data_IF_523500564694
#
_entry.id   IF_523500564694
#
_cell.length_a   1.000
_cell.length_b   1.000
_cell.length_c   1.000
_cell.angle_alpha   90.00
_cell.angle_beta   90.00
_cell.angle_gamma   90.00
#
_symmetry.space_group_name_H-M   'P 1'
#
loop_
_entity.id
_entity.type
_entity.pdbx_description
1 polymer ?
#
# COMPACT_ATOMS: atom_id res chain seq x y z
N UNK A 1 7.60 -39.19 5.49
CA UNK A 1 7.28 -37.29 5.31
C UNK A 1 8.73 -37.25 4.75
N UNK A 2 8.73 -36.86 3.56
CA UNK A 2 10.11 -36.57 3.03
C UNK A 2 10.78 -35.35 3.58
N UNK A 3 11.97 -35.09 4.33
CA UNK A 3 12.77 -34.01 4.67
C UNK A 3 12.82 -32.81 3.49
N UNK A 4 13.04 -33.20 2.35
CA UNK A 4 12.94 -31.76 1.02
C UNK A 4 11.39 -31.56 1.31
N UNK A 5 10.61 -31.69 1.74
CA UNK A 5 9.14 -31.13 1.68
C UNK A 5 8.69 -30.07 2.61
N UNK A 6 9.44 -30.67 4.14
CA UNK A 6 9.74 -29.53 5.39
C UNK A 6 10.17 -28.77 4.80
N UNK A 7 11.52 -28.60 4.18
CA UNK A 7 12.77 -27.75 4.16
C UNK A 7 11.73 -26.79 3.02
N UNK A 8 11.21 -27.02 2.32
CA UNK A 8 10.48 -26.21 1.28
C UNK A 8 9.34 -25.45 1.74
N UNK A 9 8.51 -26.33 2.80
CA UNK A 9 7.75 -25.49 3.83
C UNK A 9 7.85 -24.40 4.60
N UNK A 10 8.83 -24.58 5.15
CA UNK A 10 10.05 -23.50 6.30
C UNK A 10 10.19 -22.60 5.33
N UNK A 11 11.13 -22.64 3.89
CA UNK A 11 11.16 -21.85 3.11
C UNK A 11 10.45 -20.83 3.00
N UNK A 12 9.15 -21.36 2.31
CA UNK A 12 7.92 -20.60 1.72
C UNK A 12 7.41 -19.77 3.05
N UNK A 13 6.83 -19.77 4.31
CA UNK A 13 6.31 -19.60 5.12
C UNK A 13 7.65 -18.67 5.37
N UNK A 14 8.77 -19.05 5.77
CA UNK A 14 9.78 -17.27 5.74
C UNK A 14 9.82 -16.31 5.10
N UNK A 15 9.76 -16.55 3.83
CA UNK A 15 9.69 -15.72 2.67
C UNK A 15 8.44 -15.37 2.72
N UNK A 16 7.41 -15.53 2.69
CA UNK A 16 6.04 -14.92 3.30
C UNK A 16 6.10 -14.12 5.16
N UNK A 17 6.62 -14.50 5.47
CA UNK A 17 6.76 -13.20 7.05
C UNK A 17 7.41 -12.63 6.40
N UNK A 18 8.65 -12.36 5.98
CA UNK A 18 9.70 -11.19 5.51
C UNK A 18 8.91 -10.22 4.50
N UNK A 19 8.65 -10.64 3.25
CA UNK A 19 7.57 -10.29 2.30
C UNK A 19 6.21 -9.12 3.13
N UNK A 20 5.98 -9.78 4.03
CA UNK A 20 4.64 -8.66 5.08
C UNK A 20 5.97 -7.99 5.80
N UNK A 21 6.46 -8.56 6.27
CA UNK A 21 7.11 -7.66 7.57
C UNK A 21 8.11 -5.94 6.82
N UNK A 22 8.19 -6.20 5.24
CA UNK A 22 8.84 -5.07 4.27
C UNK A 22 7.39 -4.62 3.81
N UNK A 23 6.62 -5.14 3.48
CA UNK A 23 5.67 -4.34 2.86
C UNK A 23 5.09 -3.44 3.92
N UNK A 24 4.60 -4.04 5.36
CA UNK A 24 4.07 -3.46 6.26
C UNK A 24 4.77 -2.09 6.93
N UNK A 25 6.10 -2.31 6.73
CA UNK A 25 7.28 -1.04 7.45
C UNK A 25 7.68 -0.62 6.41
N UNK A 26 7.36 -0.72 4.71
CA UNK A 26 7.20 0.08 3.51
C UNK A 26 6.37 1.16 3.56
N UNK A 27 5.17 0.46 3.77
CA UNK A 27 4.03 0.96 4.20
C UNK A 27 3.92 2.38 5.51
N UNK A 28 4.18 1.84 6.68
CA UNK A 28 4.59 2.20 8.17
C UNK A 28 5.36 3.58 7.35
N UNK A 29 6.24 3.68 6.37
CA UNK A 29 7.72 4.62 6.42
C UNK A 29 6.60 5.86 5.39
N UNK A 30 6.32 5.30 4.43
CA UNK A 30 6.00 6.44 3.42
C UNK A 30 4.39 6.49 3.76
N UNK A 31 3.34 5.85 4.44
CA UNK A 31 2.12 6.40 5.08
C UNK A 31 2.39 8.10 6.03
N UNK A 32 3.33 7.49 6.80
CA UNK A 32 3.63 8.89 7.54
C UNK A 32 4.18 10.14 6.60
N UNK A 33 4.68 9.73 5.40
CA UNK A 33 5.52 10.79 4.72
C UNK A 33 4.06 12.02 3.93
N UNK A 34 3.43 13.30 4.62
CA UNK A 34 2.74 13.62 3.85
C UNK A 34 3.22 13.37 2.38
N UNK A 35 2.31 13.74 1.41
CA UNK A 35 3.04 14.16 -0.40
C UNK A 35 3.30 15.43 0.18
N UNK A 36 4.02 15.96 -0.33
CA UNK A 36 5.18 17.24 -0.72
C UNK A 36 4.12 18.55 -0.45
N UNK A 37 3.11 18.30 -0.75
CA UNK A 37 2.08 19.57 -0.86
C UNK A 37 0.98 19.52 0.36
N UNK A 38 1.05 18.62 1.12
CA UNK A 38 0.50 18.67 2.55
C UNK A 38 -0.91 18.57 1.95
N UNK A 39 -1.41 17.75 1.25
CA UNK A 39 -2.73 17.47 0.51
C UNK A 39 -2.89 16.09 1.11
N UNK A 40 -4.06 16.06 1.36
CA UNK A 40 -4.96 14.46 1.77
C UNK A 40 -5.31 13.67 0.15
N UNK A 41 -5.79 12.39 0.49
CA UNK A 41 -5.97 11.64 -0.57
C UNK A 41 -6.90 11.97 -1.28
N UNK A 42 -7.84 12.64 -0.59
CA UNK A 42 -8.86 13.28 -1.10
C UNK A 42 -8.89 14.41 -2.25
N UNK A 43 -7.90 15.61 -1.61
CA UNK A 43 -7.89 16.87 -1.52
C UNK A 43 -7.04 16.95 -3.30
N UNK A 44 -5.99 15.61 -2.95
CA UNK A 44 -4.96 15.29 -4.19
C UNK A 44 -6.44 14.85 -5.28
N UNK A 45 -7.27 13.81 -5.34
CA UNK A 45 -8.18 13.36 -6.24
C UNK A 45 -9.30 14.63 -6.76
N UNK A 46 -9.66 15.42 -5.87
CA UNK A 46 -10.33 16.74 -6.29
C UNK A 46 -9.46 17.78 -6.91
N UNK A 47 -8.45 17.90 -6.70
CA UNK A 47 -7.25 18.41 -7.81
C UNK A 47 -7.77 17.82 -9.14
N UNK A 48 -7.18 16.54 -9.19
CA UNK A 48 -7.35 16.12 -10.19
C UNK A 48 -8.48 16.01 -11.10
N UNK A 49 -9.26 16.00 -10.44
CA UNK A 49 -11.10 16.39 -11.17
C UNK A 49 -11.61 17.49 -11.83
N UNK A 50 -10.78 18.58 -10.84
CA UNK A 50 -10.92 19.77 -11.18
C UNK A 50 -10.02 20.15 -12.45
N UNK A 51 -8.93 19.59 -12.45
CA UNK A 51 -8.37 19.72 -13.81
C UNK A 51 -8.81 19.34 -14.97
N UNK A 52 -9.08 17.61 -14.74
CA UNK A 52 -9.58 17.26 -16.07
C UNK A 52 -11.54 17.96 -16.33
N UNK A 53 -12.01 18.46 -15.41
CA UNK A 53 -13.11 19.66 -16.02
C UNK A 53 -14.20 18.85 -15.28
N UNK A 54 -14.15 17.89 -14.11
CA UNK A 54 -15.06 16.50 -14.11
C UNK A 54 -15.67 16.78 -12.44
N UNK A 55 -16.57 17.58 -12.65
CA UNK A 55 -17.22 17.98 -11.35
C UNK A 55 -18.54 17.23 -10.86
N UNK A 56 -19.14 16.18 -11.82
CA UNK A 56 -20.00 15.10 -11.16
C UNK A 56 -19.49 13.66 -10.43
N UNK A 57 -18.55 14.01 -9.47
CA UNK A 57 -18.31 12.38 -9.16
C UNK A 57 -18.34 13.07 -7.59
N UNK A 58 -18.75 11.91 -6.22
CA UNK A 58 -18.38 12.35 -5.17
C UNK A 58 -17.15 11.79 -4.58
N UNK A 59 -16.02 12.42 -4.02
CA UNK A 59 -15.04 11.69 -3.21
C UNK A 59 -15.54 11.09 -2.22
N UNK A 60 -15.18 9.82 -1.94
CA UNK A 60 -15.63 8.99 -0.74
C UNK A 60 -14.01 8.53 -0.49
N UNK A 61 -14.21 9.34 1.05
CA UNK A 61 -12.96 9.04 1.93
C UNK A 61 -13.38 7.51 2.79
N UNK A 62 -12.28 6.42 2.65
CA UNK A 62 -12.99 5.32 3.29
C UNK A 62 -11.59 4.89 4.73
#
# INVERSE_FOLDING_TARGET
>A
MNAFGLWAFFGTLALSLWAVWRVKSAYSKYSQVPNSSGLSGAEVAAHILQRAGIGDVQIVES
#
